data_IF_481006628888
#
_entry.id   IF_481006628888
#
_cell.length_a   1.000
_cell.length_b   1.000
_cell.length_c   1.000
_cell.angle_alpha   90.00
_cell.angle_beta   90.00
_cell.angle_gamma   90.00
#
_symmetry.space_group_name_H-M   'P 1'
#
loop_
_entity.id
_entity.type
_entity.pdbx_description
1 polymer ?
#
# COMPACT_ATOMS: atom_id res chain seq x y z
N UNK A 1 -15.08 -5.16 -1.38
CA UNK A 1 -13.93 -4.52 -0.89
C UNK A 1 -12.71 -5.64 -0.72
N UNK A 2 -11.57 -5.33 -1.28
CA UNK A 2 -10.51 -6.00 -1.48
C UNK A 2 -9.00 -5.70 0.23
N UNK A 3 -9.54 -4.33 0.30
CA UNK A 3 -8.08 -4.09 1.11
C UNK A 3 -9.53 -3.66 2.67
N UNK A 4 -9.94 -4.30 3.03
CA UNK A 4 -11.05 -4.08 4.27
C UNK A 4 -10.45 -5.45 5.35
N UNK A 5 -10.62 -5.35 6.57
CA UNK A 5 -10.86 -6.41 7.60
C UNK A 5 -10.70 -6.42 9.07
N UNK A 6 -10.62 -7.00 9.64
CA UNK A 6 -11.32 -6.92 10.77
C UNK A 6 -9.16 -7.47 11.78
N UNK A 7 -8.87 -7.83 10.75
CA UNK A 7 -6.89 -8.33 11.18
C UNK A 7 -6.99 -6.92 11.75
N UNK A 8 -6.13 -6.94 13.02
CA UNK A 8 -5.08 -6.31 13.97
C UNK A 8 -4.21 -5.42 13.46
N UNK A 9 -3.99 -4.39 13.13
CA UNK A 9 -3.09 -3.39 12.61
C UNK A 9 -1.83 -3.46 11.92
N UNK A 10 -1.15 -3.92 13.29
CA UNK A 10 0.22 -4.67 13.42
C UNK A 10 0.30 -5.62 11.72
N UNK A 11 -0.73 -6.70 12.22
CA UNK A 11 -0.92 -7.72 11.57
C UNK A 11 -0.80 -7.52 9.98
N UNK A 12 -1.73 -6.01 9.55
CA UNK A 12 -2.35 -5.98 8.42
C UNK A 12 -1.24 -5.19 8.18
N UNK A 13 0.18 -4.49 8.78
CA UNK A 13 1.40 -4.05 8.18
C UNK A 13 2.06 -5.11 8.23
N UNK A 14 2.29 -6.23 8.84
CA UNK A 14 3.12 -7.23 8.65
C UNK A 14 2.85 -7.92 7.17
N UNK A 15 1.65 -7.97 6.59
CA UNK A 15 1.17 -8.54 5.80
C UNK A 15 1.28 -7.69 4.19
N UNK A 16 1.00 -6.32 4.59
CA UNK A 16 1.71 -5.11 3.73
C UNK A 16 2.84 -5.32 3.31
N UNK A 17 4.07 -5.35 4.30
CA UNK A 17 5.76 -4.92 3.99
C UNK A 17 5.84 -6.55 3.50
N UNK A 18 5.47 -7.32 3.38
CA UNK A 18 6.01 -8.85 2.37
C UNK A 18 4.74 -9.00 1.27
N UNK A 19 3.89 -8.30 1.27
CA UNK A 19 3.67 -8.42 -0.51
C UNK A 19 4.08 -7.04 -1.11
N UNK A 20 4.98 -6.05 -0.31
CA UNK A 20 6.04 -5.10 -1.09
C UNK A 20 7.10 -5.43 -1.51
N UNK A 21 8.00 -6.17 -0.39
CA UNK A 21 8.94 -6.53 -0.86
C UNK A 21 8.78 -7.78 -1.96
N UNK A 22 7.82 -8.87 -1.94
CA UNK A 22 7.42 -9.81 -2.81
C UNK A 22 7.16 -8.95 -3.83
N UNK A 23 6.93 -7.92 -4.32
CA UNK A 23 6.99 -6.74 -5.42
C UNK A 23 7.66 -5.64 -6.03
N UNK A 24 8.62 -6.70 -5.33
CA UNK A 24 10.02 -5.06 -5.10
C UNK A 24 9.58 -3.81 -5.27
N UNK A 25 9.09 -3.54 -4.35
CA UNK A 25 8.78 -2.16 -3.63
C UNK A 25 9.63 -1.73 -2.61
N UNK A 26 10.47 -0.76 -2.54
CA UNK A 26 10.83 -0.29 -1.36
C UNK A 26 9.92 0.57 -0.56
N UNK A 27 10.39 0.54 0.57
CA UNK A 27 9.23 1.34 2.23
C UNK A 27 10.31 1.93 2.66
N UNK A 28 9.65 2.81 3.59
CA UNK A 28 10.11 3.61 4.69
C UNK A 28 9.01 3.95 5.43
N UNK A 29 9.00 3.46 7.24
CA UNK A 29 8.25 3.62 8.15
C UNK A 29 7.67 5.08 8.29
N UNK A 30 7.36 5.79 8.14
CA UNK A 30 6.67 7.59 8.22
C UNK A 30 6.03 7.20 9.87
N UNK A 31 4.94 6.70 9.68
CA UNK A 31 4.47 6.89 10.85
C UNK A 31 4.16 5.32 11.52
N UNK A 32 2.88 4.98 12.87
CA UNK A 32 3.04 3.28 12.94
C UNK A 32 2.28 2.40 12.12
N UNK A 33 1.37 3.39 11.10
CA UNK A 33 0.00 2.64 10.16
C UNK A 33 0.64 3.44 9.06
N UNK A 34 1.45 4.17 8.80
CA UNK A 34 1.72 4.52 7.61
C UNK A 34 2.88 4.37 6.65
N UNK A 35 3.43 3.63 5.61
CA UNK A 35 4.29 3.65 4.69
C UNK A 35 4.31 4.51 3.79
N UNK A 36 5.47 5.33 3.30
CA UNK A 36 5.90 5.65 2.32
C UNK A 36 6.56 4.42 1.11
N UNK A 37 6.31 4.50 0.42
CA UNK A 37 6.25 3.22 -0.80
C UNK A 37 7.32 4.14 -1.92
N UNK A 38 7.91 2.99 -2.74
CA UNK A 38 8.43 3.35 -3.59
C UNK A 38 8.14 2.52 -5.05
N UNK A 39 8.35 2.56 -6.52
CA UNK A 39 7.91 1.12 -7.36
C UNK A 39 8.83 2.05 -8.54
N UNK A 40 9.72 1.39 -8.89
CA UNK A 40 10.00 1.17 -10.45
C UNK A 40 11.83 1.00 -10.97
N UNK A 41 12.08 1.07 -11.80
CA UNK A 41 13.46 0.64 -12.15
C UNK A 41 14.36 2.23 -12.52
N UNK A 42 14.29 3.44 -12.17
CA UNK A 42 15.07 4.26 -11.93
C UNK A 42 15.04 4.90 -13.33
N UNK A 43 13.96 4.57 -14.49
CA UNK A 43 13.50 5.04 -15.11
C UNK A 43 12.14 6.19 -15.14
N UNK A 44 12.54 7.64 -15.23
CA UNK A 44 11.42 8.29 -14.87
C UNK A 44 9.78 8.51 -15.38
N UNK A 45 9.33 7.50 -16.18
CA UNK A 45 8.15 6.94 -16.55
C UNK A 45 7.86 6.01 -15.73
N UNK A 46 8.50 5.27 -15.27
CA UNK A 46 8.14 3.60 -14.26
C UNK A 46 8.20 4.16 -12.74
N UNK A 47 9.00 5.15 -12.54
CA UNK A 47 8.92 5.88 -11.40
C UNK A 47 7.52 6.26 -10.22
N UNK A 48 7.29 5.33 -9.41
CA UNK A 48 6.24 5.57 -8.25
C UNK A 48 6.53 5.88 -6.92
N UNK A 49 5.58 6.55 -6.53
CA UNK A 49 5.97 7.03 -5.12
C UNK A 49 4.50 7.09 -4.23
N UNK A 50 4.16 6.11 -3.58
CA UNK A 50 2.69 6.52 -2.83
C UNK A 50 2.74 5.74 -1.63
N UNK A 51 1.87 6.08 -1.01
CA UNK A 51 1.55 6.21 0.67
C UNK A 51 0.95 5.01 0.56
N UNK A 52 0.65 4.24 1.99
CA UNK A 52 0.24 2.89 2.21
C UNK A 52 -0.62 3.24 3.41
N UNK A 53 -2.12 3.30 4.02
CA UNK A 53 -2.31 3.65 5.46
C UNK A 53 -2.78 2.84 6.06
N UNK A 54 -2.91 2.45 7.00
CA UNK A 54 -3.78 1.20 7.84
C UNK A 54 -4.85 2.35 8.35
N UNK A 55 -6.06 2.43 8.57
CA UNK A 55 -7.29 3.38 8.92
C UNK A 55 -8.32 3.10 9.59
N UNK A 56 -8.96 3.32 10.43
CA UNK A 56 -10.23 2.54 11.07
C UNK A 56 -11.39 3.18 9.71
N UNK A 57 -11.97 2.15 9.31
CA UNK A 57 -12.95 2.83 9.14
C UNK A 57 -14.59 3.05 9.85
N UNK A 58 -14.92 4.22 10.22
CA UNK A 58 -16.00 4.28 11.48
C UNK A 58 -17.20 3.78 11.73
N UNK A 59 -17.81 3.60 10.17
CA UNK A 59 -19.15 3.55 9.95
C UNK A 59 -18.97 1.43 10.32
N UNK A 60 -18.43 0.93 9.62
CA UNK A 60 -17.97 -0.83 9.57
C UNK A 60 -17.44 -1.04 10.20
N UNK A 61 -16.73 -0.24 11.54
CA UNK A 61 -16.28 -0.97 12.65
C UNK A 61 -14.93 -1.96 12.16
N UNK A 62 -14.49 -2.18 11.00
CA UNK A 62 -13.57 -2.53 10.15
C UNK A 62 -11.88 -1.66 10.08
N UNK A 63 -11.22 -2.14 9.86
CA UNK A 63 -10.06 -1.44 8.70
C UNK A 63 -10.18 -1.87 7.50
N UNK A 64 -9.09 -0.79 6.76
CA UNK A 64 -8.97 -0.63 5.86
C UNK A 64 -7.44 -0.15 5.44
N UNK A 65 -6.80 -0.19 4.15
CA UNK A 65 -5.66 0.42 3.45
C UNK A 65 -6.06 1.29 2.57
N UNK A 66 -5.61 2.20 2.98
CA UNK A 66 -5.74 3.71 1.93
C UNK A 66 -4.34 3.67 1.18
N UNK A 67 -4.52 4.20 0.26
CA UNK A 67 -3.48 4.21 -1.17
C UNK A 67 -3.36 5.73 -1.66
N UNK A 68 -2.53 6.63 -1.44
CA UNK A 68 -2.26 7.74 -1.57
C UNK A 68 -1.24 8.11 -2.67
N UNK A 69 -1.30 8.08 -4.31
CA UNK A 69 -0.42 8.96 -4.87
C UNK A 69 0.71 9.68 -4.68
N UNK A 70 1.91 9.89 -4.42
CA UNK A 70 2.62 11.07 -4.05
C UNK A 70 3.62 11.51 -5.97
N UNK A 71 3.84 10.07 -6.13
CA UNK A 71 4.61 10.78 -7.78
C UNK A 71 4.42 9.61 -8.62
N UNK A 72 4.70 9.91 -9.63
CA UNK A 72 4.41 9.16 -10.92
C UNK A 72 2.99 9.18 -11.96
N UNK A 73 2.85 9.11 -12.72
CA UNK A 73 1.87 8.98 -14.23
C UNK A 73 0.94 7.83 -13.24
N UNK A 74 -0.71 8.66 -13.39
CA UNK A 74 -1.57 7.98 -13.31
C UNK A 74 -2.12 6.35 -13.43
N UNK A 75 -1.43 5.77 -14.71
CA UNK A 75 -1.50 4.62 -15.11
C UNK A 75 -0.43 3.75 -14.43
N UNK A 76 0.67 4.00 -14.17
CA UNK A 76 1.51 3.21 -13.21
C UNK A 76 1.59 3.08 -11.99
N UNK A 77 0.85 4.48 -11.10
CA UNK A 77 0.29 4.57 -10.00
C UNK A 77 -0.95 3.29 -9.81
N UNK A 78 -2.08 3.26 -10.91
CA UNK A 78 -3.13 2.28 -10.67
C UNK A 78 -2.68 0.97 -10.91
N UNK A 79 -1.53 0.66 -12.16
CA UNK A 79 -1.05 -0.79 -11.96
C UNK A 79 -0.31 -1.32 -10.54
N UNK A 80 0.17 -0.83 -10.25
CA UNK A 80 1.27 -0.96 -8.67
C UNK A 80 0.05 -1.20 -8.10
N UNK A 81 -0.64 -0.14 -7.34
CA UNK A 81 -1.74 -0.02 -6.11
C UNK A 81 -2.69 -1.23 -6.53
N UNK A 82 -3.21 -0.88 -7.86
CA UNK A 82 -4.23 -2.46 -8.08
C UNK A 82 -3.83 -4.27 -7.79
N UNK A 83 -2.18 -4.58 -8.24
CA UNK A 83 -1.82 -5.61 -8.20
C UNK A 83 -1.40 -5.51 -6.69
N UNK A 84 -0.82 -4.95 -5.84
CA UNK A 84 -0.79 -4.60 -3.85
C UNK A 84 -2.13 -5.25 -3.78
N UNK A 85 -2.97 -4.64 -4.04
CA UNK A 85 -4.61 -4.47 -3.39
C UNK A 85 -5.15 -5.90 -3.87
N UNK A 86 -4.88 -6.60 -4.94
CA UNK A 86 -5.07 -7.92 -4.77
C UNK A 86 -4.47 -9.33 -4.18
N UNK A 87 -3.27 -8.67 -3.95
CA UNK A 87 -2.16 -9.99 -3.70
C UNK A 87 -1.84 -10.09 -2.12
N UNK A 88 -2.81 -8.49 -1.20
CA UNK A 88 -2.74 -8.47 0.21
C UNK A 88 -4.14 -9.83 0.67
N UNK A 89 -3.57 -10.12 1.73
CA UNK A 89 -4.73 -11.16 2.77
C UNK A 89 -4.47 -10.80 4.07
N UNK A 90 -5.82 -9.83 3.63
CA UNK A 90 -6.32 -9.45 5.09
C UNK A 90 -7.93 -9.74 5.70
#
# INVERSE_FOLDING_TARGET
MKTTSSMDPNDMMREIRKVLDANNCDYEQRERFLLFCVHGDGHAENLVQWEMEVCKLPRLSLNGVRFKRILGTSIAFKNIASKIANELKL
#
